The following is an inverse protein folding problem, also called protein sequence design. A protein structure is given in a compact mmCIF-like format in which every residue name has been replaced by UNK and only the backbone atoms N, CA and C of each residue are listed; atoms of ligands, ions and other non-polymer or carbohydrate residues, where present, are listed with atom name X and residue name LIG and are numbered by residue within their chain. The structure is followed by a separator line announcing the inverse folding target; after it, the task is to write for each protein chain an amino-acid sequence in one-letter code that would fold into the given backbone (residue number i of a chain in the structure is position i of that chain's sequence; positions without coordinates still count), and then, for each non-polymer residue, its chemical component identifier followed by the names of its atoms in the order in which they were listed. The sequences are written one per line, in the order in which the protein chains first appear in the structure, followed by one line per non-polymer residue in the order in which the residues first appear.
data_IF_599721029283
#
_entry.id   IF_599721029283
#
_cell.length_a   1.000
_cell.length_b   1.000
_cell.length_c   1.000
_cell.angle_alpha   90.00
_cell.angle_beta   90.00
_cell.angle_gamma   90.00
#
_symmetry.space_group_name_H-M   'P 1'
#
loop_
_entity.id
_entity.type
_entity.pdbx_description
1 polymer ?
#
# COMPACT_ATOMS: atom_id res chain seq x y z
N UNK A 1 -2.96 -6.38 -5.07
CA UNK A 1 -5.01 -6.38 -4.98
C UNK A 1 -5.64 -6.53 -6.23
N UNK A 2 -6.49 -6.95 -7.14
CA UNK A 2 -7.42 -7.12 -7.78
C UNK A 2 -8.26 -6.01 -8.07
N UNK A 3 -8.32 -5.03 -8.25
CA UNK A 3 -10.15 -4.50 -7.79
C UNK A 3 -11.14 -5.01 -8.35
N UNK A 4 -12.14 -4.70 -7.47
CA UNK A 4 -13.64 -5.45 -7.91
C UNK A 4 -13.64 -7.11 -7.25
N UNK A 5 -12.87 -7.35 -7.24
CA UNK A 5 -12.25 -8.92 -6.76
C UNK A 5 -12.52 -9.12 -5.01
N UNK A 6 -13.55 -9.70 -4.63
CA UNK A 6 -13.40 -10.10 -2.98
C UNK A 6 -12.14 -10.68 -2.63
N UNK A 7 -11.84 -10.19 -1.48
CA UNK A 7 -10.53 -10.17 -0.47
C UNK A 7 -10.18 -11.67 -0.76
N UNK A 8 -11.32 -12.75 -0.32
CA UNK A 8 -11.51 -13.79 0.03
C UNK A 8 -11.12 -14.78 -1.41
N UNK A 9 -11.18 -14.36 -2.77
CA UNK A 9 -11.00 -14.24 -4.28
C UNK A 9 -10.11 -13.98 -4.84
N UNK A 10 -8.98 -13.32 -3.97
CA UNK A 10 -8.22 -12.91 -4.52
C UNK A 10 -6.81 -13.95 -5.03
N UNK A 11 -6.03 -13.70 -6.03
CA UNK A 11 -4.99 -14.69 -6.73
C UNK A 11 -3.83 -14.58 -5.90
N UNK A 12 -3.15 -15.34 -5.02
CA UNK A 12 -1.56 -15.06 -4.67
C UNK A 12 -1.19 -14.02 -5.38
N UNK A 13 -0.84 -14.81 -7.00
CA UNK A 13 0.15 -13.59 -7.46
C UNK A 13 -0.51 -12.16 -7.23
N UNK A 14 -1.73 -12.07 -7.52
CA UNK A 14 -2.25 -10.31 -7.36
C UNK A 14 -1.82 -9.83 -6.27
N UNK A 15 -1.81 -9.94 -5.12
CA UNK A 15 -1.70 -10.13 -3.99
C UNK A 15 -0.31 -9.69 -3.73
N UNK A 16 0.57 -10.53 -4.57
CA UNK A 16 2.17 -10.18 -4.10
C UNK A 16 2.69 -9.81 -5.78
N UNK A 17 2.19 -9.41 -6.77
CA UNK A 17 3.10 -8.95 -7.80
C UNK A 17 2.48 -7.78 -8.69
N UNK A 18 1.01 -7.70 -8.46
CA UNK A 18 -0.09 -7.03 -9.05
C UNK A 18 0.24 -5.42 -9.23
N UNK A 19 0.65 -4.52 -10.13
CA UNK A 19 1.07 -3.37 -10.28
C UNK A 19 0.24 -2.01 -10.60
N UNK A 20 0.05 -2.06 -12.47
CA UNK A 20 -0.87 -0.82 -12.91
C UNK A 20 -2.01 -0.97 -12.28
N UNK A 21 -3.15 -2.16 -12.51
CA UNK A 21 -4.44 -2.50 -12.60
C UNK A 21 -4.74 -2.12 -10.50
N UNK A 22 -3.85 -2.48 -9.93
CA UNK A 22 -3.96 -1.65 -8.29
C UNK A 22 -3.67 -0.53 -8.14
N UNK A 23 -2.34 0.19 -8.42
CA UNK A 23 -1.90 1.48 -8.43
C UNK A 23 -3.16 2.42 -9.22
N UNK A 24 -3.54 2.09 -10.55
CA UNK A 24 -3.91 3.42 -11.13
C UNK A 24 -5.59 3.19 -10.43
N UNK A 25 -6.34 2.63 -9.98
CA UNK A 25 -7.01 2.30 -9.24
C UNK A 25 -7.81 3.20 -8.51
N UNK A 26 -8.90 3.94 -8.60
CA UNK A 26 -10.20 4.48 -7.74
C UNK A 26 -10.59 4.06 -6.68
N UNK A 27 -11.40 2.22 -7.71
CA UNK A 27 -12.15 1.21 -6.56
C UNK A 27 -11.86 1.07 -5.04
N UNK A 28 -13.12 1.43 -4.33
CA UNK A 28 -12.64 0.79 -2.76
C UNK A 28 -12.40 -0.16 -2.99
N UNK A 29 -12.00 -1.06 -1.30
CA UNK A 29 -11.78 -2.35 -0.92
C UNK A 29 -12.60 -2.49 -0.06
N UNK A 30 -12.46 -3.46 0.44
CA UNK A 30 -13.25 -4.17 1.64
C UNK A 30 -12.81 -3.71 2.91
N UNK A 31 -11.15 -3.47 2.45
CA UNK A 31 -10.22 -2.54 3.92
C UNK A 31 -9.53 -1.70 3.41
N UNK A 32 -8.87 -0.61 3.64
CA UNK A 32 -7.36 -0.03 3.43
C UNK A 32 -6.52 -0.86 2.84
N UNK A 33 -5.69 -0.39 1.84
CA UNK A 33 -5.06 -1.85 1.35
C UNK A 33 -3.45 -1.42 2.23
N UNK A 34 -2.81 -1.53 3.05
CA UNK A 34 -1.16 -1.12 3.32
C UNK A 34 -0.04 -1.74 2.60
N UNK A 35 0.26 -1.51 1.35
CA UNK A 35 1.59 -2.15 0.36
C UNK A 35 3.03 -1.53 0.36
N UNK A 36 3.90 -2.27 0.08
CA UNK A 36 5.15 -1.72 -0.28
C UNK A 36 5.33 -2.58 -1.97
N UNK A 37 6.43 -2.61 -2.29
CA UNK A 37 6.89 -3.26 -3.57
C UNK A 37 7.33 -2.18 -4.87
N UNK A 38 6.31 -1.21 -4.89
CA UNK A 38 6.44 0.02 -5.42
C UNK A 38 6.91 1.09 -5.06
N UNK A 39 8.32 1.66 -5.40
CA UNK A 39 9.13 2.60 -4.68
C UNK A 39 8.37 4.16 -4.83
N UNK A 40 8.23 4.87 -3.73
CA UNK A 40 7.85 6.22 -4.32
C UNK A 40 8.46 6.85 -3.23
N UNK A 41 8.63 8.44 -3.49
CA UNK A 41 9.84 8.98 -3.07
C UNK A 41 8.88 9.11 -1.53
N UNK A 42 7.97 9.72 -1.65
CA UNK A 42 6.85 9.84 -0.02
C UNK A 42 5.68 8.64 0.29
N UNK A 43 5.89 8.65 1.17
CA UNK A 43 4.28 7.68 1.31
C UNK A 43 3.37 7.85 0.86
N UNK A 44 2.48 7.44 0.21
CA UNK A 44 1.28 7.58 -0.63
C UNK A 44 -0.19 7.00 0.29
N UNK A 45 -0.76 8.44 0.21
CA UNK A 45 -2.06 8.06 1.03
C UNK A 45 -3.38 8.40 0.30
N UNK A 46 -4.45 7.21 -0.18
CA UNK A 46 -5.23 7.49 -0.73
C UNK A 46 -6.75 6.77 -0.03
N UNK A 47 -7.64 6.94 -0.47
CA UNK A 47 -8.99 6.38 0.41
C UNK A 47 -9.07 5.00 0.08
N UNK A 48 -8.19 4.41 -0.24
CA UNK A 48 -8.57 2.81 -0.63
C UNK A 48 -7.22 2.00 -0.13
N UNK A 49 -5.93 3.03 -0.43
CA UNK A 49 -4.50 2.55 -0.02
C UNK A 49 -3.33 3.03 0.98
N UNK A 50 -2.71 2.38 1.56
CA UNK A 50 -1.59 3.67 1.75
C UNK A 50 0.01 2.82 1.08
N UNK A 51 0.70 3.53 0.73
CA UNK A 51 1.82 2.78 0.12
C UNK A 51 2.47 3.35 1.24
N UNK A 52 3.65 2.54 1.47
CA UNK A 52 5.16 2.88 2.32
C UNK A 52 6.34 2.47 2.01
N UNK A 53 6.51 1.91 0.83
CA UNK A 53 7.64 1.74 0.33
C UNK A 53 8.18 2.96 -0.18
N UNK A 54 9.30 3.68 0.43
CA UNK A 54 9.87 4.32 0.33
C UNK A 54 11.69 4.43 0.17
N UNK A 55 11.79 3.22 -0.59
CA UNK A 55 12.84 3.48 -1.41
C UNK A 55 14.09 2.58 -0.42
N UNK A 56 13.50 1.91 0.99
CA UNK A 56 14.75 2.28 2.36
C UNK A 56 16.50 1.16 2.03
N UNK A 57 15.88 0.53 0.92
CA UNK A 57 17.28 -0.34 -0.18
C UNK A 57 18.16 1.01 -0.68
N UNK A 58 17.51 1.78 -1.20
CA UNK A 58 18.53 2.83 -1.95
C UNK A 58 18.78 4.23 -0.92
N UNK A 59 17.62 4.67 -0.16
CA UNK A 59 17.69 5.70 0.32
C UNK A 59 18.41 5.57 1.73
N UNK A 60 18.35 4.49 2.58
CA UNK A 60 18.65 3.88 3.97
C UNK A 60 17.74 4.77 4.66
N UNK A 61 16.48 5.25 4.17
CA UNK A 61 15.37 5.70 4.88
C UNK A 61 14.65 4.63 5.05
N UNK A 62 13.73 4.34 6.02
CA UNK A 62 12.84 3.07 5.97
C UNK A 62 11.92 4.06 6.91
N UNK A 63 10.51 3.58 6.12
CA UNK A 63 9.25 4.52 6.65
C UNK A 63 8.37 3.46 7.71
N UNK A 64 8.08 3.98 8.60
CA UNK A 64 7.15 3.14 9.22
C UNK A 64 5.75 3.82 9.73
N UNK A 65 4.55 3.24 9.10
CA UNK A 65 3.01 3.19 9.46
C UNK A 65 2.87 3.38 10.75
N UNK A 66 2.29 3.85 11.94
CA UNK A 66 1.46 3.76 13.32
C UNK A 66 0.29 3.97 12.83
N UNK A 67 -0.75 2.95 13.23
CA UNK A 67 -2.69 3.13 13.09
C UNK A 67 -2.44 2.44 14.66
N UNK A 68 -3.25 4.02 14.81
CA UNK A 68 -3.99 3.67 16.40
C UNK A 68 -5.19 4.07 16.39
N UNK A 69 -6.40 3.17 16.68
CA UNK A 69 -7.44 3.89 16.50
C UNK A 69 -8.09 4.58 15.05
N UNK A 70 -8.36 5.94 15.27
CA UNK A 70 -8.47 6.75 13.95
C UNK A 70 -7.00 7.71 13.62
N UNK A 71 -6.34 7.34 14.41
CA UNK A 71 -4.97 7.86 13.94
C UNK A 71 -4.24 7.37 13.20
N UNK A 72 -3.53 8.19 12.41
CA UNK A 72 -2.38 7.58 11.68
C UNK A 72 -1.14 8.76 11.42
N UNK A 73 0.18 8.06 11.99
CA UNK A 73 1.48 8.62 11.47
C UNK A 73 2.44 8.32 11.06
N UNK A 74 3.68 8.78 10.39
CA UNK A 74 4.89 8.06 9.82
C UNK A 74 6.14 8.61 10.77
N UNK A 75 6.98 7.37 10.60
CA UNK A 75 8.10 7.42 11.21
C UNK A 75 8.92 7.05 9.96
N UNK A 76 10.71 7.88 9.81
CA UNK A 76 11.23 8.00 9.21
C UNK A 76 12.61 7.62 9.97
N UNK A 77 12.89 6.11 9.37
CA UNK A 77 14.38 6.20 10.29
C UNK A 77 15.88 5.82 9.30
#
# INVERSE_FOLDING_TARGET
MLPGVPLEKQKEENVLWIRGEFLNSKANHEKVVVHGHTIRPEPEILPNRIGIDTGAYSSGILTCLALEEDNQSFLHT
#
